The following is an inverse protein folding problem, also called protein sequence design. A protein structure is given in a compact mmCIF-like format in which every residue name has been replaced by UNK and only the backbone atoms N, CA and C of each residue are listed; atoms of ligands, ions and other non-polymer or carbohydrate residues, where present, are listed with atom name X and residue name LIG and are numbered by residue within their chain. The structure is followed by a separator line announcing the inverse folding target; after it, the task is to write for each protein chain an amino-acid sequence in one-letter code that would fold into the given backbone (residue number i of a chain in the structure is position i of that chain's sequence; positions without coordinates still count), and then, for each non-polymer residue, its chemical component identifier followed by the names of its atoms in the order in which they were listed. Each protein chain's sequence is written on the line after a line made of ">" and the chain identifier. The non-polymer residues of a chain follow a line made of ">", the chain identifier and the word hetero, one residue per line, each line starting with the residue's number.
data_IF_315341929018
#
_entry.id   IF_315341929018
#
_cell.length_a   1.000
_cell.length_b   1.000
_cell.length_c   1.000
_cell.angle_alpha   90.00
_cell.angle_beta   90.00
_cell.angle_gamma   90.00
#
_symmetry.space_group_name_H-M   'P 1'
#
loop_
_entity.id
_entity.type
_entity.pdbx_description
1 polymer ?
#
# COMPACT_ATOMS: atom_id res chain seq x y z
N UNK A 1 -29.15 7.28 14.36
CA UNK A 1 -27.98 7.58 13.90
C UNK A 1 -27.51 6.62 13.02
N UNK A 2 -26.84 6.84 11.52
CA UNK A 2 -25.77 5.81 11.26
C UNK A 2 -24.53 6.11 11.66
N UNK A 3 -23.86 5.07 11.88
CA UNK A 3 -22.60 5.34 12.24
C UNK A 3 -21.58 5.94 11.36
N UNK A 4 -21.82 6.02 10.27
CA UNK A 4 -20.40 7.01 9.47
C UNK A 4 -21.10 8.02 9.75
N UNK A 5 -22.33 8.86 9.90
CA UNK A 5 -22.29 10.29 10.64
C UNK A 5 -22.05 10.61 11.99
N UNK A 6 -21.52 9.28 12.67
CA UNK A 6 -21.43 9.75 14.05
C UNK A 6 -19.64 9.61 13.86
N UNK A 7 -19.34 8.65 13.28
CA UNK A 7 -17.56 9.26 12.83
C UNK A 7 -17.39 10.45 11.86
N UNK A 8 -18.10 11.03 10.94
CA UNK A 8 -17.64 12.53 10.59
C UNK A 8 -18.17 13.33 11.54
N UNK A 9 -18.97 13.41 12.54
CA UNK A 9 -19.49 14.42 13.46
C UNK A 9 -18.65 13.88 14.69
N UNK A 10 -17.52 13.31 14.78
CA UNK A 10 -16.65 13.24 15.55
C UNK A 10 -14.72 13.73 15.16
N UNK A 11 -15.19 14.25 13.40
CA UNK A 11 -13.96 14.36 12.87
C UNK A 11 -12.94 13.33 13.17
N UNK A 12 -13.45 11.86 12.83
CA UNK A 12 -12.59 10.90 12.82
C UNK A 12 -11.35 10.29 11.78
N UNK A 13 -10.15 10.08 12.32
CA UNK A 13 -9.72 9.75 11.23
C UNK A 13 -10.20 8.76 10.02
N UNK A 14 -9.95 8.77 9.03
CA UNK A 14 -10.59 8.01 7.44
C UNK A 14 -10.12 7.50 6.53
N UNK A 15 -9.84 6.67 6.67
CA UNK A 15 -8.85 5.85 5.07
C UNK A 15 -9.91 4.97 4.62
N UNK A 16 -10.17 5.84 3.06
CA UNK A 16 -10.70 5.61 2.21
C UNK A 16 -10.24 4.83 0.75
N UNK A 17 -10.62 3.86 0.65
CA UNK A 17 -9.55 2.45 -0.90
C UNK A 17 -9.97 3.58 -1.49
N UNK A 18 -8.53 3.69 -2.48
CA UNK A 18 -8.16 4.56 -3.67
C UNK A 18 -7.75 3.25 -4.70
N UNK A 19 -7.41 1.92 -4.38
CA UNK A 19 -7.26 0.97 -5.67
C UNK A 19 -7.45 0.00 -4.73
N UNK A 20 -8.15 -0.84 -5.60
CA UNK A 20 -8.18 -2.21 -5.63
C UNK A 20 -7.67 -3.15 -5.57
N UNK A 21 -6.84 -4.46 -4.51
CA UNK A 21 -6.34 -4.95 -4.43
C UNK A 21 -6.26 -6.35 -4.41
N UNK A 22 -5.76 -7.41 -4.25
CA UNK A 22 -6.24 -9.06 -3.89
C UNK A 22 -7.06 -9.30 -3.28
N UNK A 23 -6.98 -8.20 -1.99
CA UNK A 23 -7.45 -8.91 -0.81
C UNK A 23 -8.89 -8.62 -0.58
N UNK A 24 -9.53 -7.88 -2.01
CA UNK A 24 -10.60 -7.17 -2.29
C UNK A 24 -11.17 -7.75 -3.59
N UNK A 25 -10.78 -8.30 -4.43
CA UNK A 25 -10.82 -9.37 -5.58
C UNK A 25 -10.63 -10.91 -5.22
N UNK A 26 -12.14 -11.94 -4.76
CA UNK A 26 -12.30 -13.51 -4.78
C UNK A 26 -11.60 -13.84 -5.46
N UNK A 27 -11.74 -13.34 -7.23
CA UNK A 27 -11.03 -13.99 -7.92
C UNK A 27 -9.76 -13.71 -8.43
N UNK A 28 -8.93 -12.79 -7.70
CA UNK A 28 -7.65 -12.59 -7.87
C UNK A 28 -7.35 -13.72 -6.44
N UNK A 29 -7.45 -13.35 -5.57
CA UNK A 29 -7.18 -14.41 -4.04
C UNK A 29 -7.74 -15.57 -4.51
N UNK A 30 -8.56 -16.47 -5.01
CA UNK A 30 -8.64 -17.58 -5.10
C UNK A 30 -8.01 -18.39 -3.98
N UNK A 31 -7.48 -19.00 -3.98
CA UNK A 31 -7.14 -20.41 -2.63
C UNK A 31 -5.84 -20.14 -1.79
N UNK A 32 -5.26 -18.59 -2.57
CA UNK A 32 -3.59 -18.50 -1.68
C UNK A 32 -3.85 -18.06 -0.23
N UNK A 33 -2.59 -18.45 0.17
CA UNK A 33 -2.52 -18.32 1.84
C UNK A 33 -1.39 -17.06 2.43
N UNK A 34 -1.61 -16.31 2.56
CA UNK A 34 -0.55 -15.32 2.51
C UNK A 34 0.15 -16.15 4.10
N UNK A 35 1.61 -16.06 4.12
CA UNK A 35 1.99 -16.22 5.43
C UNK A 35 2.63 -15.33 6.01
N UNK A 36 2.79 -13.97 5.51
CA UNK A 36 3.36 -12.31 5.71
C UNK A 36 2.82 -11.53 5.54
N UNK A 37 2.67 -10.59 6.22
CA UNK A 37 1.84 -9.63 5.77
C UNK A 37 2.82 -8.19 5.65
N UNK A 38 2.67 -7.18 4.79
CA UNK A 38 3.91 -5.90 4.91
C UNK A 38 2.65 -4.73 4.97
N UNK A 39 2.91 -3.85 5.82
CA UNK A 39 2.03 -2.51 5.35
C UNK A 39 3.50 -1.84 4.95
N UNK A 40 3.29 -1.25 4.02
CA UNK A 40 4.17 0.35 3.42
C UNK A 40 3.04 1.28 3.43
N UNK A 41 3.47 2.02 4.54
CA UNK A 41 3.25 3.91 4.38
C UNK A 41 3.75 4.96 3.69
N UNK A 42 3.22 6.00 3.18
CA UNK A 42 4.06 6.86 2.36
C UNK A 42 3.51 8.34 3.03
N UNK A 43 4.13 8.96 3.81
CA UNK A 43 3.62 10.41 3.36
C UNK A 43 3.76 11.42 2.68
N UNK A 44 2.92 12.01 1.98
CA UNK A 44 2.97 12.58 1.09
C UNK A 44 2.11 13.60 1.31
N UNK A 45 3.43 15.11 0.95
CA UNK A 45 3.05 16.67 2.01
C UNK A 45 1.96 17.28 1.35
N UNK A 46 1.60 17.13 0.04
CA UNK A 46 -0.01 17.77 -0.92
C UNK A 46 -0.21 16.36 -1.80
N UNK A 47 -1.84 17.00 -2.41
CA UNK A 47 -2.45 16.57 -3.43
C UNK A 47 -1.67 16.11 -4.49
N UNK A 48 -1.21 16.99 -4.64
CA UNK A 48 -0.22 16.25 -6.26
C UNK A 48 0.63 15.22 -5.46
N UNK A 49 1.47 15.14 -4.46
CA UNK A 49 2.19 14.13 -4.30
C UNK A 49 0.97 12.48 -3.86
N UNK A 50 0.05 13.04 -3.31
CA UNK A 50 -0.49 11.51 -3.35
C UNK A 50 -0.77 11.25 -4.53
N UNK A 51 -1.26 12.00 -5.19
CA UNK A 51 -1.70 11.45 -7.10
C UNK A 51 -1.04 10.81 -7.33
N UNK A 52 0.07 11.06 -7.57
CA UNK A 52 1.77 10.56 -8.31
C UNK A 52 1.78 8.85 -7.70
N UNK A 53 1.70 9.07 -6.50
CA UNK A 53 2.34 8.14 -4.84
C UNK A 53 0.83 6.50 -5.97
N UNK A 54 -0.56 7.36 -5.21
CA UNK A 54 -1.70 6.42 -5.97
C UNK A 54 -1.56 6.11 -7.73
N UNK A 55 -0.95 6.57 -8.52
CA UNK A 55 -0.53 6.09 -10.17
C UNK A 55 0.19 5.29 -10.19
N UNK A 56 1.14 5.61 -9.37
CA UNK A 56 2.70 4.77 -9.41
C UNK A 56 2.14 3.44 -9.08
N UNK A 57 1.61 3.48 -7.91
CA UNK A 57 0.79 1.68 -7.25
C UNK A 57 0.09 1.37 -8.06
N UNK A 58 -0.39 2.12 -8.84
CA UNK A 58 -1.39 1.15 -9.66
C UNK A 58 -0.97 0.34 -10.99
N UNK A 59 0.26 1.25 -11.33
CA UNK A 59 1.00 0.96 -12.14
C UNK A 59 1.71 -0.50 -12.07
N UNK A 60 2.65 -0.14 -10.84
CA UNK A 60 3.07 -1.06 -10.11
C UNK A 60 2.12 -2.30 -10.07
N UNK A 61 1.06 -2.19 -9.77
CA UNK A 61 0.01 -3.66 -9.66
C UNK A 61 -0.30 -4.27 -10.88
N UNK A 62 -0.26 -3.33 -11.78
CA UNK A 62 -0.65 -3.72 -13.25
C UNK A 62 0.70 -4.58 -13.60
N UNK A 63 1.71 -4.04 -13.78
CA UNK A 63 2.97 -4.61 -14.04
C UNK A 63 3.32 -5.79 -13.49
N UNK A 64 2.57 -6.10 -11.79
CA UNK A 64 3.13 -7.43 -11.33
C UNK A 64 1.96 -8.70 -12.14
N UNK A 65 1.00 -8.02 -12.33
CA UNK A 65 -0.41 -8.53 -12.32
C UNK A 65 0.14 -9.12 -14.26
N UNK A 66 0.88 -8.63 -14.39
CA UNK A 66 1.37 -9.18 -16.28
C UNK A 66 2.26 -10.30 -15.97
N UNK A 67 2.62 -10.67 -15.03
CA UNK A 67 3.32 -11.09 -15.06
C UNK A 67 2.61 -13.13 -14.93
N UNK A 68 3.32 -13.78 -15.03
CA UNK A 68 2.99 -15.10 -14.90
C UNK A 68 2.68 -15.85 -13.61
N UNK A 69 1.48 -16.57 -13.47
CA UNK A 69 0.95 -16.49 -12.11
C UNK A 69 1.49 -17.51 -11.12
N UNK A 70 2.72 -18.58 -12.11
CA UNK A 70 3.15 -19.07 -11.33
C UNK A 70 4.57 -18.35 -10.57
N UNK A 71 4.78 -17.24 -10.62
CA UNK A 71 6.18 -16.50 -10.37
C UNK A 71 4.98 -15.57 -9.13
N UNK A 72 4.13 -15.66 -9.06
CA UNK A 72 3.26 -14.69 -7.99
C UNK A 72 3.74 -15.25 -6.48
N UNK A 73 4.67 -14.72 -6.29
CA UNK A 73 4.69 -15.49 -4.86
C UNK A 73 4.47 -14.32 -4.05
N UNK A 74 4.06 -13.03 -4.42
CA UNK A 74 3.73 -12.00 -3.77
C UNK A 74 2.63 -11.28 -4.32
N UNK A 75 1.32 -10.61 -3.75
CA UNK A 75 0.51 -9.51 -3.99
C UNK A 75 0.56 -8.13 -3.91
N UNK A 76 -0.08 -7.73 -5.01
CA UNK A 76 -0.80 -5.54 -3.65
C UNK A 76 -2.14 -6.27 -3.11
N UNK A 77 -2.47 -5.61 -2.00
CA UNK A 77 -3.37 -5.60 -1.29
C UNK A 77 -3.67 -3.66 -1.34
N UNK A 78 -5.20 -3.79 -0.99
CA UNK A 78 -6.00 -2.50 -1.53
C UNK A 78 -5.05 -1.61 -0.98
N UNK A 79 -5.18 -0.95 -1.48
CA UNK A 79 -4.79 0.84 -1.20
C UNK A 79 -5.54 1.78 -0.26
N UNK A 80 -4.71 2.14 0.58
CA UNK A 80 -6.18 3.75 0.93
C UNK A 80 -5.16 4.74 1.36
N UNK A 81 -6.03 6.15 1.43
CA UNK A 81 -5.28 7.52 1.67
C UNK A 81 -6.27 7.93 2.86
N UNK A 82 -5.44 8.72 3.98
CA UNK A 82 -6.00 9.07 4.60
C UNK A 82 -5.35 10.64 4.62
N UNK A 83 -6.49 11.18 4.81
CA UNK A 83 -5.88 12.84 4.57
C UNK A 83 -5.48 13.52 6.08
N UNK A 84 -4.38 14.10 5.92
CA UNK A 84 -3.84 15.12 6.78
C UNK A 84 -5.16 15.95 7.45
N UNK A 85 -5.33 15.53 8.74
CA UNK A 85 -6.76 16.88 9.26
C UNK A 85 -6.05 18.22 9.50
N UNK A 86 -6.78 19.22 9.21
CA UNK A 86 -6.43 20.88 9.05
C UNK A 86 -5.25 21.04 7.85
N UNK A 87 -4.69 20.27 7.56
CA UNK A 87 -3.84 20.55 6.29
C UNK A 87 -4.67 21.37 5.33
N UNK A 88 -4.58 22.52 4.56
CA UNK A 88 -4.90 22.81 3.55
C UNK A 88 -3.83 22.65 2.25
N UNK A 89 -2.86 21.64 2.04
CA UNK A 89 -2.14 21.05 1.47
C UNK A 89 -2.78 19.83 0.31
N UNK A 90 -3.18 19.77 1.15
CA UNK A 90 -4.51 18.08 0.91
C UNK A 90 -4.05 16.76 0.97
N UNK A 91 -2.48 16.86 1.42
CA UNK A 91 -1.52 15.84 1.55
C UNK A 91 -1.72 14.87 2.58
N UNK A 92 -1.50 13.62 2.80
CA UNK A 92 -2.12 12.76 4.02
C UNK A 92 -0.89 11.31 3.80
N UNK A 93 -1.49 9.86 4.33
CA UNK A 93 -1.07 9.00 4.56
C UNK A 93 -1.40 8.34 3.44
N UNK A 94 -0.55 7.57 2.52
CA UNK A 94 -1.10 6.26 1.35
C UNK A 94 -0.67 5.03 2.26
N UNK A 95 -1.46 4.02 1.93
CA UNK A 95 -0.99 2.63 2.67
C UNK A 95 -1.11 1.67 1.81
N UNK A 96 -0.14 0.85 1.40
CA UNK A 96 0.05 -0.91 0.71
C UNK A 96 -0.06 -1.62 1.65
N UNK A 97 -0.82 -2.53 1.18
CA UNK A 97 -0.55 -3.93 1.93
C UNK A 97 0.27 -5.06 1.27
N UNK A 98 0.90 -5.72 1.36
CA UNK A 98 1.68 -6.86 0.66
C UNK A 98 1.47 -7.50 1.38
N UNK A 99 1.08 -8.73 0.53
CA UNK A 99 0.42 -10.41 0.92
C UNK A 99 1.72 -11.11 0.75
N UNK A 100 1.88 -12.12 1.76
CA UNK A 100 3.50 -13.04 0.50
C UNK A 100 3.48 -14.26 1.14
N UNK A 101 3.20 -15.14 0.02
CA UNK A 101 3.09 -16.92 0.02
C UNK A 101 3.83 -17.48 0.04
N UNK A 102 4.97 -16.68 0.21
CA UNK A 102 6.55 -17.87 -0.03
C UNK A 102 7.50 -17.06 1.11
N UNK A 103 7.74 -17.51 2.44
CA UNK A 103 8.87 -17.40 3.20
C UNK A 103 10.22 -17.38 3.06
N UNK A 104 10.60 -18.20 2.56
CA UNK A 104 11.96 -17.57 1.47
C UNK A 104 12.28 -16.58 0.69
N UNK A 105 11.24 -16.09 -0.77
CA UNK A 105 11.27 -15.52 -1.61
C UNK A 105 10.78 -13.92 -0.09
N UNK A 106 10.27 -14.02 0.26
CA UNK A 106 9.63 -12.77 1.30
C UNK A 106 11.20 -12.68 2.21
N UNK A 107 12.02 -13.62 2.66
CA UNK A 107 13.52 -13.08 3.36
C UNK A 107 14.26 -12.51 2.39
N UNK A 108 14.21 -12.77 1.46
CA UNK A 108 15.36 -12.45 0.23
C UNK A 108 14.72 -11.16 -0.05
N UNK A 109 13.67 -10.73 -0.51
CA UNK A 109 13.08 -9.29 -0.85
C UNK A 109 12.37 -8.77 0.24
N UNK A 110 12.12 -8.91 1.51
CA UNK A 110 11.45 -7.77 2.32
C UNK A 110 11.90 -6.49 2.33
N UNK A 111 13.35 -6.20 1.79
CA UNK A 111 14.10 -5.00 2.10
C UNK A 111 14.28 -4.16 0.89
N UNK A 112 13.47 -4.67 -0.23
CA UNK A 112 13.84 -4.34 -1.64
C UNK A 112 13.38 -2.92 -1.87
N UNK A 113 12.86 -2.75 -0.85
CA UNK A 113 12.12 -1.29 -0.75
C UNK A 113 13.31 -0.22 -0.70
N UNK A 114 14.40 0.06 0.28
CA UNK A 114 15.25 -0.04 0.37
C UNK A 114 16.17 0.22 -0.77
N UNK A 115 16.09 -0.24 -1.62
CA UNK A 115 17.38 -0.64 -2.71
C UNK A 115 17.25 1.01 -3.87
N UNK A 116 18.32 0.48 -4.51
CA UNK A 116 18.74 2.16 -5.19
C UNK A 116 17.21 2.26 -6.04
N UNK A 117 16.64 1.26 -6.77
CA UNK A 117 15.49 1.65 -7.53
C UNK A 117 14.61 2.24 -6.86
N UNK A 118 14.39 1.68 -5.73
CA UNK A 118 12.50 2.31 -5.30
C UNK A 118 13.23 3.92 -4.64
N UNK A 119 14.53 4.16 -4.38
CA UNK A 119 15.08 5.48 -3.73
C UNK A 119 14.90 6.58 -4.71
N UNK A 120 15.15 5.92 -6.00
CA UNK A 120 14.73 6.86 -7.63
C UNK A 120 13.40 7.14 -7.72
N UNK A 121 12.52 6.18 -7.66
CA UNK A 121 11.18 5.87 -7.50
C UNK A 121 10.29 7.19 -6.57
N UNK A 122 10.93 6.99 -5.08
CA UNK A 122 10.77 7.85 -3.99
C UNK A 122 11.09 9.33 -4.56
N UNK A 123 12.41 9.36 -4.84
CA UNK A 123 12.26 11.33 -5.49
C UNK A 123 12.01 11.47 -6.56
N UNK A 124 11.58 10.68 -7.58
CA UNK A 124 10.45 11.11 -9.00
C UNK A 124 8.89 11.34 -8.08
N UNK A 125 8.48 11.09 -7.25
CA UNK A 125 7.37 10.77 -6.27
C UNK A 125 7.16 12.17 -5.63
N UNK A 126 8.17 12.67 -5.31
CA UNK A 126 8.69 13.49 -4.28
C UNK A 126 8.20 13.08 -2.79
N UNK A 127 8.52 12.08 -2.67
CA UNK A 127 8.68 11.48 -1.07
C UNK A 127 9.97 10.94 -0.93
N UNK A 128 10.38 11.59 0.62
CA UNK A 128 12.15 11.01 0.84
C UNK A 128 11.39 9.87 1.39
N UNK A 129 13.11 9.43 1.62
CA UNK A 129 13.00 7.85 2.34
C UNK A 129 12.43 7.88 3.64
N UNK A 130 12.57 9.02 4.28
CA UNK A 130 12.26 9.42 6.01
C UNK A 130 10.51 9.05 6.05
N UNK A 131 10.17 9.53 5.22
CA UNK A 131 8.66 9.41 4.91
C UNK A 131 7.99 7.99 4.47
N UNK A 132 8.99 7.17 4.68
CA UNK A 132 7.98 5.59 4.25
C UNK A 132 8.80 4.92 5.10
N UNK A 133 7.71 4.14 5.84
CA UNK A 133 7.48 3.10 6.78
C UNK A 133 7.32 1.87 5.91
N UNK A 134 8.34 0.24 6.38
CA UNK A 134 7.13 -0.84 6.34
C UNK A 134 7.48 -1.26 7.34
N UNK A 135 6.56 -2.02 7.47
CA UNK A 135 6.11 -3.01 9.15
C UNK A 135 5.67 -4.80 8.35
N UNK A 136 6.26 -5.67 8.70
CA UNK A 136 6.44 -6.86 8.77
C UNK A 136 5.43 -7.34 9.56
N UNK A 137 4.38 -8.34 9.37
CA UNK A 137 3.67 -8.91 10.20
C UNK A 137 4.09 -10.73 9.75
N UNK A 138 4.42 -11.64 10.68
CA UNK A 138 3.64 -13.19 10.49
C UNK A 138 2.62 -13.65 11.15
N UNK A 139 1.70 -14.27 9.61
CA UNK A 139 0.39 -14.96 10.65
C UNK A 139 0.73 -16.18 11.40
N UNK A 140 0.26 -15.91 12.58
CA UNK A 140 0.18 -16.98 13.30
C UNK A 140 -1.14 -18.34 13.20
N UNK A 141 -0.15 -19.86 13.22
CA UNK A 141 -0.96 -20.80 12.60
C UNK A 141 -2.35 -21.00 13.57
#
# INVERSE_FOLDING_TARGET
>A
MNTLMEFIDKDAPTRVRVLSGEDTDPARRGDKKPVIRSECTYYCPDEATVRRCITALEESDRRLRARPEELMLWDWQATYFEAEKGSTAGGGIVYLGVAWYDEEFFKDRKDAWFGVMHRRIYDELGIPLKDVTVTHWQLIA
#
